data_IF_199095729511
#
_entry.id   IF_199095729511
#
_cell.length_a   1.000
_cell.length_b   1.000
_cell.length_c   1.000
_cell.angle_alpha   90.00
_cell.angle_beta   90.00
_cell.angle_gamma   90.00
#
_symmetry.space_group_name_H-M   'P 1'
#
loop_
_entity.id
_entity.type
_entity.pdbx_description
1 polymer ?
#
# COMPACT_ATOMS: atom_id res chain seq x y z
N UNK A 1 -9.85 -47.14 49.87
CA UNK A 1 -10.21 -46.83 48.38
C UNK A 1 -9.70 -45.31 47.83
N UNK A 2 -8.15 -45.33 46.89
CA UNK A 2 -7.92 -43.64 46.87
C UNK A 2 -8.35 -43.63 45.61
N UNK A 3 -9.19 -42.92 44.92
CA UNK A 3 -9.54 -42.32 43.33
C UNK A 3 -8.43 -41.67 42.97
N UNK A 4 -7.78 -42.05 41.80
CA UNK A 4 -6.83 -41.22 40.77
C UNK A 4 -7.94 -40.08 40.03
N UNK A 5 -7.87 -39.26 40.57
CA UNK A 5 -8.82 -38.11 38.87
C UNK A 5 -7.90 -38.20 38.26
N UNK A 6 -7.16 -38.50 36.92
CA UNK A 6 -6.77 -38.75 35.41
C UNK A 6 -7.10 -37.27 35.26
N UNK A 7 -6.31 -36.21 34.72
CA UNK A 7 -6.60 -34.90 34.58
C UNK A 7 -6.57 -35.20 32.89
N UNK A 8 -7.00 -35.37 32.17
CA UNK A 8 -7.16 -35.58 30.80
C UNK A 8 -6.50 -33.51 29.73
N UNK A 9 -5.88 -33.65 30.07
CA UNK A 9 -5.05 -32.02 29.35
C UNK A 9 -5.26 -32.88 27.91
N UNK A 10 -6.55 -31.89 27.30
CA UNK A 10 -6.70 -31.90 25.72
C UNK A 10 -5.99 -30.62 25.19
N UNK A 11 -4.30 -31.25 24.94
CA UNK A 11 -3.89 -30.25 23.94
C UNK A 11 -4.57 -30.03 22.35
N UNK A 12 -5.22 -28.59 22.31
CA UNK A 12 -5.83 -28.50 20.99
C UNK A 12 -4.49 -28.03 20.02
N UNK A 13 -3.47 -28.48 19.62
CA UNK A 13 -2.61 -28.51 18.95
C UNK A 13 -3.25 -27.86 17.50
N UNK A 14 -3.39 -26.39 17.36
CA UNK A 14 -3.27 -25.83 16.36
C UNK A 14 -2.68 -25.99 15.72
N UNK A 15 -1.95 -26.84 14.45
CA UNK A 15 -1.75 -27.07 13.39
C UNK A 15 -2.52 -26.58 12.27
N UNK A 16 -2.85 -25.30 12.04
CA UNK A 16 -3.10 -25.02 11.17
C UNK A 16 -1.91 -24.09 10.38
N UNK A 17 -1.77 -24.57 9.01
CA UNK A 17 -0.92 -23.74 8.42
C UNK A 17 -2.07 -22.54 8.18
N UNK A 18 -2.10 -21.74 8.61
CA UNK A 18 -3.05 -20.41 8.17
C UNK A 18 -2.18 -19.83 7.20
N UNK A 19 -2.19 -20.26 5.82
CA UNK A 19 -2.26 -19.06 4.68
C UNK A 19 -3.40 -18.63 4.71
N UNK A 20 -2.94 -17.51 4.95
CA UNK A 20 -4.16 -16.23 4.14
C UNK A 20 -4.68 -16.70 3.03
N UNK A 21 -5.90 -17.25 2.77
CA UNK A 21 -6.47 -17.56 1.40
C UNK A 21 -6.73 -16.96 0.57
N UNK A 22 -5.50 -16.25 -0.30
CA UNK A 22 -5.04 -15.01 -1.16
C UNK A 22 -6.13 -15.22 -2.28
N UNK A 23 -7.16 -14.69 -1.80
CA UNK A 23 -8.17 -14.89 -2.70
C UNK A 23 -8.25 -13.45 -3.97
N UNK A 24 -7.33 -12.76 -3.52
CA UNK A 24 -6.92 -11.55 -4.50
C UNK A 24 -5.54 -10.81 -4.65
N UNK A 25 -4.56 -11.46 -3.45
CA UNK A 25 -3.12 -11.15 -3.61
C UNK A 25 -2.43 -11.58 -4.74
N UNK A 26 -2.64 -12.27 -5.08
CA UNK A 26 -1.98 -12.93 -6.81
C UNK A 26 -2.68 -12.32 -8.02
N UNK A 27 -3.79 -12.05 -8.09
CA UNK A 27 -4.95 -11.54 -9.19
C UNK A 27 -5.48 -10.47 -8.97
N UNK A 28 -5.18 -9.03 -8.05
CA UNK A 28 -5.60 -8.20 -8.36
C UNK A 28 -4.71 -7.20 -7.67
N UNK A 29 -3.76 -6.73 -8.08
CA UNK A 29 -2.69 -5.66 -7.60
C UNK A 29 -3.78 -4.05 -7.44
N UNK A 30 -3.33 -3.40 -6.52
CA UNK A 30 -4.29 -1.92 -5.90
C UNK A 30 -3.97 -0.85 -7.80
N UNK A 31 -2.94 -1.40 -7.94
CA UNK A 31 -2.34 -0.31 -9.02
C UNK A 31 -2.97 -0.55 -10.65
N UNK A 32 -3.32 -1.90 -10.57
CA UNK A 32 -3.67 -2.45 -11.67
C UNK A 32 -2.65 -3.58 -12.68
N UNK A 33 -2.30 -2.97 -14.01
CA UNK A 33 -1.58 -3.16 -14.69
C UNK A 33 -0.53 -2.70 -14.63
N UNK A 34 0.03 -1.15 -14.14
CA UNK A 34 0.78 -0.44 -14.04
C UNK A 34 2.26 -0.63 -13.19
N UNK A 35 2.95 -0.60 -13.98
CA UNK A 35 4.78 -1.43 -13.61
C UNK A 35 5.07 -0.39 -12.17
N UNK A 36 5.56 -0.79 -10.74
CA UNK A 36 6.11 -0.23 -10.20
C UNK A 36 7.42 0.32 -10.53
N UNK A 37 7.84 1.30 -10.38
CA UNK A 37 9.60 1.93 -10.30
C UNK A 37 10.37 1.20 -9.41
N UNK A 38 9.16 1.19 -7.75
CA UNK A 38 10.04 0.62 -6.75
C UNK A 38 8.81 0.17 -6.04
N UNK A 39 9.22 -1.23 -5.43
CA UNK A 39 8.40 -2.41 -4.92
C UNK A 39 9.17 -3.32 -3.89
N UNK A 40 8.49 -3.58 -3.29
CA UNK A 40 9.10 -5.02 -1.92
C UNK A 40 7.84 -5.62 -1.57
N UNK A 41 8.03 -6.42 -0.89
CA UNK A 41 6.77 -7.31 -1.07
C UNK A 41 6.99 -8.38 -0.09
N UNK A 42 6.77 -8.43 0.97
CA UNK A 42 6.60 -9.87 2.37
C UNK A 42 5.45 -10.85 2.03
N UNK A 43 5.72 -11.99 1.77
CA UNK A 43 4.87 -13.13 2.16
C UNK A 43 4.81 -14.31 2.80
N UNK A 44 6.34 -13.92 3.49
CA UNK A 44 6.67 -14.28 5.03
C UNK A 44 7.59 -13.56 5.59
N UNK A 45 7.25 -13.41 6.83
CA UNK A 45 8.51 -12.59 7.55
C UNK A 45 9.16 -13.24 8.33
N UNK A 46 10.51 -13.16 8.11
CA UNK A 46 11.75 -13.59 8.91
C UNK A 46 11.85 -13.19 10.36
N UNK A 47 11.45 -11.95 10.41
CA UNK A 47 11.78 -12.11 11.89
C UNK A 47 10.69 -10.65 12.30
N UNK A 48 10.21 -9.70 13.77
CA UNK A 48 9.45 -8.96 13.71
C UNK A 48 10.12 -7.47 13.13
N UNK A 49 11.67 -7.39 12.30
CA UNK A 49 11.85 -6.26 12.03
C UNK A 49 11.93 -6.70 10.88
N UNK A 50 11.38 -7.35 9.47
CA UNK A 50 12.28 -7.50 8.84
C UNK A 50 12.70 -6.73 7.70
N UNK A 51 14.20 -6.60 6.69
CA UNK A 51 14.44 -5.83 5.90
C UNK A 51 14.74 -6.50 4.62
N UNK A 52 14.37 -7.60 4.50
CA UNK A 52 14.64 -9.30 3.47
C UNK A 52 13.01 -9.16 2.68
N UNK A 53 13.00 -8.49 1.65
CA UNK A 53 11.47 -8.72 1.06
C UNK A 53 11.65 -9.86 0.28
N UNK A 54 10.80 -11.11 0.24
CA UNK A 54 10.92 -11.61 -0.47
C UNK A 54 10.44 -11.58 -2.00
N UNK A 55 9.97 -10.63 -2.32
CA UNK A 55 9.96 -9.86 -3.95
C UNK A 55 10.50 -8.35 -3.84
N UNK A 56 11.14 -8.47 -4.61
CA UNK A 56 12.11 -6.97 -4.99
C UNK A 56 11.80 -6.51 -6.33
N UNK A 57 11.34 -5.79 -7.15
CA UNK A 57 11.54 -5.24 -8.50
C UNK A 57 12.93 -4.61 -9.24
N UNK A 58 13.13 -4.15 -7.96
CA UNK A 58 14.46 -3.12 -8.62
C UNK A 58 15.62 -3.62 -7.79
N UNK A 59 17.17 -3.52 -8.78
CA UNK A 59 18.19 -3.80 -7.81
C UNK A 59 18.44 -2.40 -7.42
N UNK A 60 18.73 -2.72 -6.43
CA UNK A 60 19.22 -1.44 -5.01
C UNK A 60 17.92 -0.67 -4.22
N UNK A 61 16.33 -1.17 -4.55
CA UNK A 61 15.75 -0.95 -3.56
C UNK A 61 15.64 -1.95 -2.36
N UNK A 62 15.80 -0.93 -1.47
CA UNK A 62 15.77 -1.10 0.42
C UNK A 62 14.62 -1.32 0.38
N UNK A 63 13.69 -1.61 1.14
CA UNK A 63 12.78 -1.76 1.93
C UNK A 63 12.55 -2.78 3.51
N UNK A 64 12.06 -2.39 4.59
CA UNK A 64 11.86 -2.52 5.60
C UNK A 64 10.31 -2.66 6.22
N UNK A 65 9.82 -3.93 6.90
CA UNK A 65 8.85 -4.31 7.96
C UNK A 65 9.06 -4.10 9.35
N UNK A 66 8.52 -3.19 10.37
CA UNK A 66 9.05 -3.33 11.51
C UNK A 66 8.14 -2.93 12.13
N UNK A 67 7.90 -4.34 13.26
CA UNK A 67 6.75 -4.47 13.90
C UNK A 67 7.19 -3.11 15.67
N UNK A 68 6.55 -1.87 15.85
CA UNK A 68 6.63 -0.68 17.29
C UNK A 68 6.12 -0.71 18.36
N UNK A 69 5.10 -1.74 18.37
CA UNK A 69 4.46 -1.93 19.82
C UNK A 69 5.22 -2.76 20.41
N UNK A 70 6.24 -2.90 20.35
CA UNK A 70 7.19 -4.46 21.52
C UNK A 70 6.67 -5.52 21.91
N UNK A 71 5.24 -6.07 21.41
CA UNK A 71 4.44 -6.54 21.99
C UNK A 71 4.54 -8.15 21.01
N UNK A 72 4.48 -7.75 19.58
CA UNK A 72 4.53 -9.13 19.08
C UNK A 72 5.66 -9.64 18.93
N UNK A 73 5.04 -11.14 18.35
CA UNK A 73 6.45 -12.32 17.81
C UNK A 73 6.22 -12.97 16.55
N UNK A 74 7.36 -13.37 15.79
CA UNK A 74 6.95 -14.37 14.63
C UNK A 74 6.53 -15.36 15.15
N UNK A 75 5.43 -15.72 14.42
CA UNK A 75 4.28 -16.97 14.35
C UNK A 75 5.32 -18.27 13.78
N UNK A 76 5.41 -19.53 14.01
CA UNK A 76 5.74 -20.52 12.96
C UNK A 76 5.10 -20.64 11.57
N UNK A 77 4.42 -20.15 11.00
CA UNK A 77 4.26 -19.64 10.18
C UNK A 77 4.37 -18.51 9.54
N UNK A 78 5.02 -17.90 9.77
CA UNK A 78 6.06 -16.62 9.42
C UNK A 78 4.95 -15.25 9.32
N UNK A 79 4.00 -15.21 10.39
CA UNK A 79 3.22 -14.17 10.36
C UNK A 79 3.91 -13.12 11.79
N UNK A 80 3.56 -12.14 11.33
CA UNK A 80 3.58 -10.97 13.23
C UNK A 80 2.20 -10.90 13.49
N UNK A 81 2.60 -11.37 14.92
CA UNK A 81 0.95 -11.53 15.63
C UNK A 81 1.67 -10.72 16.80
N UNK A 82 0.45 -10.19 18.01
CA UNK A 82 0.65 -10.20 19.08
C UNK A 82 -0.83 -10.64 19.97
N UNK A 83 -0.61 -11.12 21.17
CA UNK A 83 -1.90 -11.22 22.08
C UNK A 83 -2.28 -10.54 22.99
N UNK A 84 -1.33 -9.70 23.00
CA UNK A 84 -1.60 -8.42 24.64
C UNK A 84 -2.16 -7.17 24.12
N UNK A 85 -1.89 -6.34 22.65
CA UNK A 85 -2.17 -5.25 22.73
C UNK A 85 -2.31 -5.51 21.04
N UNK A 86 -2.59 -4.16 21.05
CA UNK A 86 -2.86 -3.88 19.37
C UNK A 86 -1.45 -3.55 18.58
N UNK A 87 -1.27 -4.29 17.44
CA UNK A 87 0.15 -3.71 17.10
C UNK A 87 0.48 -2.88 16.19
N UNK A 88 1.58 -1.89 16.07
CA UNK A 88 1.75 -1.08 15.49
C UNK A 88 2.76 -1.07 14.51
N UNK A 89 3.26 -0.40 13.45
CA UNK A 89 3.46 -1.07 12.20
C UNK A 89 4.62 0.14 11.58
N UNK A 90 6.03 0.22 11.11
CA UNK A 90 6.64 1.42 10.53
C UNK A 90 6.98 0.85 9.13
N UNK A 91 6.73 1.08 7.75
CA UNK A 91 7.34 0.06 6.78
C UNK A 91 7.92 0.97 6.46
N UNK A 92 9.10 0.91 5.34
CA UNK A 92 9.73 1.72 4.67
C UNK A 92 10.18 1.37 3.13
N UNK A 93 10.16 2.31 2.29
CA UNK A 93 10.42 1.68 0.75
C UNK A 93 11.42 2.79 -0.01
N UNK A 94 12.80 2.81 -0.50
CA UNK A 94 13.34 3.73 -1.24
C UNK A 94 12.34 4.06 -2.07
N UNK A 95 12.91 5.07 -2.20
CA UNK A 95 12.18 5.71 -3.67
C UNK A 95 13.00 6.65 -4.76
N UNK A 96 12.06 7.25 -5.67
CA UNK A 96 13.04 7.87 -6.44
C UNK A 96 13.31 9.82 -5.98
N UNK A 97 13.98 10.12 -6.66
CA UNK A 97 14.70 11.72 -5.95
C UNK A 97 14.25 12.72 -7.17
N UNK A 98 13.17 12.66 -7.82
CA UNK A 98 12.17 12.81 -8.85
C UNK A 98 11.14 12.97 -9.24
N UNK A 99 9.93 13.24 -9.78
CA UNK A 99 8.83 12.84 -10.66
C UNK A 99 7.08 13.43 -9.58
N UNK A 100 6.30 12.73 -10.17
CA UNK A 100 4.86 12.43 -8.73
C UNK A 100 4.97 11.02 -8.91
N UNK A 101 4.53 10.17 -8.06
CA UNK A 101 3.69 8.71 -7.83
C UNK A 101 2.84 8.91 -6.93
N UNK A 102 2.11 7.89 -7.38
CA UNK A 102 0.99 7.03 -6.96
C UNK A 102 1.61 5.73 -5.83
N UNK A 103 1.73 5.87 -4.47
CA UNK A 103 1.83 5.55 -3.49
C UNK A 103 1.37 4.35 -2.74
N UNK A 104 1.46 2.94 -3.33
CA UNK A 104 0.55 2.15 -2.13
C UNK A 104 1.06 1.23 -1.09
N UNK A 105 0.51 1.45 -0.22
CA UNK A 105 0.69 0.15 0.86
C UNK A 105 -0.26 -0.77 0.98
N UNK A 106 -0.12 -2.40 0.84
CA UNK A 106 -0.88 -3.04 0.99
C UNK A 106 -1.15 -3.98 1.71
N UNK A 107 -2.03 -4.45 3.08
CA UNK A 107 -1.41 -5.99 3.87
C UNK A 107 -2.56 -7.23 3.78
N UNK A 108 -1.82 -7.90 3.87
CA UNK A 108 -3.15 -9.52 4.12
C UNK A 108 -2.85 -9.22 5.68
N UNK A 109 -4.00 -9.78 5.97
CA UNK A 109 -4.42 -10.03 8.02
C UNK A 109 -5.43 -11.18 8.10
N UNK A 110 -5.07 -11.69 9.13
CA UNK A 110 -5.71 -12.62 9.96
C UNK A 110 -6.27 -12.40 10.84
N UNK A 111 -7.13 -12.43 11.02
CA UNK A 111 -7.76 -12.30 12.96
C UNK A 111 -8.62 -10.97 13.08
N UNK A 112 -8.13 -10.01 14.21
CA UNK A 112 -9.11 -8.76 14.39
C UNK A 112 -8.41 -8.11 13.22
N UNK A 113 -9.63 -7.06 13.34
CA UNK A 113 -9.46 -5.73 12.15
C UNK A 113 -8.42 -5.15 12.20
N UNK A 114 -7.95 -4.44 10.86
CA UNK A 114 -6.64 -3.33 10.69
C UNK A 114 -7.28 -2.42 11.07
N UNK A 115 -6.97 -1.16 10.94
CA UNK A 115 -7.21 -0.20 10.92
C UNK A 115 -7.62 0.54 9.54
N UNK A 116 -8.73 1.30 9.56
CA UNK A 116 -8.52 1.78 8.41
C UNK A 116 -7.81 3.19 8.26
N UNK A 117 -6.79 3.56 8.77
CA UNK A 117 -6.03 4.67 8.58
C UNK A 117 -4.66 4.27 8.38
N UNK A 118 -4.08 4.78 7.81
CA UNK A 118 -2.31 4.35 7.73
C UNK A 118 -2.23 5.96 7.63
N UNK A 119 -0.24 5.87 7.89
CA UNK A 119 0.47 7.20 7.44
C UNK A 119 0.99 7.02 6.02
N UNK A 120 1.37 7.92 5.14
CA UNK A 120 2.64 8.17 4.31
C UNK A 120 3.37 9.20 4.35
N UNK A 121 4.41 9.26 5.31
CA UNK A 121 5.49 10.56 5.46
C UNK A 121 4.55 11.55 6.56
N UNK A 122 3.78 10.93 7.19
CA UNK A 122 2.92 12.03 8.12
C UNK A 122 1.75 12.10 7.40
N UNK A 123 1.15 12.08 6.43
CA UNK A 123 -0.14 12.24 5.64
C UNK A 123 -0.85 10.65 5.95
N UNK A 124 -1.75 11.19 5.88
CA UNK A 124 -3.12 10.24 6.30
C UNK A 124 -3.74 9.94 5.03
N UNK A 125 -4.10 8.37 4.80
CA UNK A 125 -5.19 7.82 3.98
C UNK A 125 -6.48 6.66 4.41
N UNK A 126 -7.30 6.90 4.01
CA UNK A 126 -8.33 5.86 4.39
C UNK A 126 -8.00 4.53 3.52
N UNK A 127 -8.42 3.32 3.99
CA UNK A 127 -7.68 1.80 3.15
C UNK A 127 -9.01 2.00 2.59
N UNK A 128 -8.89 1.29 1.31
CA UNK A 128 -9.97 0.37 0.58
C UNK A 128 -9.51 -1.15 0.95
N UNK A 129 -11.10 -1.99 1.08
CA UNK A 129 -10.98 -3.29 0.87
C UNK A 129 -11.46 -3.82 -0.08
N UNK A 130 -10.05 -5.09 -0.43
CA UNK A 130 -10.25 -5.60 -1.83
C UNK A 130 -11.12 -6.85 -1.35
N UNK A 131 -10.24 -7.35 -0.54
CA UNK A 131 -11.08 -8.94 0.07
C UNK A 131 -11.75 -8.90 1.59
N UNK A 132 -12.17 -9.61 1.94
CA UNK A 132 -13.03 -9.71 3.47
C UNK A 132 -14.14 -10.87 3.30
N UNK A 133 -13.01 -12.33 4.41
CA UNK A 133 -13.99 -13.20 4.79
C UNK A 133 -14.07 -13.45 6.45
N UNK A 134 -15.53 -13.27 6.68
CA UNK A 134 -16.17 -12.90 7.94
C UNK A 134 -15.49 -14.34 8.49
N UNK A 135 -14.58 -14.47 9.59
CA UNK A 135 -14.20 -15.62 10.47
C UNK A 135 -14.86 -15.94 11.72
N UNK A 136 -16.16 -14.71 12.03
CA UNK A 136 -17.35 -14.84 12.76
C UNK A 136 -16.66 -13.99 14.32
N UNK A 137 -16.94 -14.30 15.59
CA UNK A 137 -16.18 -12.96 16.44
C UNK A 137 -15.27 -14.38 17.65
N UNK A 138 -14.28 -14.03 18.11
CA UNK A 138 -13.10 -14.30 18.73
C UNK A 138 -13.01 -13.80 20.08
N UNK A 139 -13.31 -14.18 21.46
CA UNK A 139 -12.87 -13.58 22.64
C UNK A 139 -13.65 -12.26 22.33
N UNK A 140 -14.53 -11.99 21.93
CA UNK A 140 -15.82 -10.68 21.99
C UNK A 140 -15.17 -9.54 20.68
N UNK A 141 -14.39 -9.91 20.10
CA UNK A 141 -13.89 -9.42 18.80
C UNK A 141 -14.53 -9.72 17.50
N UNK A 142 -14.64 -9.21 16.79
CA UNK A 142 -15.35 -9.42 15.14
C UNK A 142 -13.66 -9.94 14.51
N UNK A 143 -13.80 -10.74 13.95
CA UNK A 143 -12.46 -11.22 13.36
C UNK A 143 -12.29 -11.87 11.74
N UNK A 144 -11.37 -11.27 10.71
CA UNK A 144 -11.86 -11.84 9.45
C UNK A 144 -9.87 -11.93 8.93
N UNK A 145 -10.62 -12.54 7.30
CA UNK A 145 -8.94 -12.74 7.10
C UNK A 145 -9.64 -11.13 6.01
N UNK A 146 -8.59 -10.50 6.06
CA UNK A 146 -8.57 -9.43 5.01
C UNK A 146 -7.39 -8.83 3.90
N UNK A 147 -7.62 -8.39 3.11
CA UNK A 147 -6.78 -7.71 2.25
C UNK A 147 -6.78 -6.15 2.08
N UNK A 148 -6.23 -5.32 2.19
CA UNK A 148 -6.72 -3.85 2.30
C UNK A 148 -5.54 -3.27 1.47
N UNK A 149 -5.73 -1.79 1.15
CA UNK A 149 -4.58 -1.14 0.86
C UNK A 149 -5.13 0.29 1.12
N UNK A 150 -4.09 1.02 1.04
CA UNK A 150 -3.98 2.81 0.82
C UNK A 150 -3.21 3.51 0.10
N UNK A 151 -3.41 4.23 -0.73
CA UNK A 151 -3.27 5.07 -1.65
C UNK A 151 -3.28 6.41 -1.11
N UNK A 152 -2.28 6.69 -1.46
CA UNK A 152 -1.49 8.29 -1.93
C UNK A 152 -1.03 8.59 -3.21
N UNK A 153 -2.04 9.49 -4.08
CA UNK A 153 -1.70 9.96 -4.74
C UNK A 153 -1.25 11.40 -5.58
N UNK A 154 -0.29 11.22 -6.17
CA UNK A 154 0.72 12.42 -6.96
C UNK A 154 1.66 12.97 -5.87
N UNK A 155 2.14 11.58 -5.07
CA UNK A 155 2.93 12.41 -4.15
C UNK A 155 4.10 12.92 -4.39
N UNK A 156 4.89 13.77 -4.24
CA UNK A 156 6.46 14.45 -4.73
C UNK A 156 6.97 12.94 -4.42
N UNK A 157 8.18 12.63 -5.33
CA UNK A 157 9.37 12.18 -5.43
C UNK A 157 9.97 12.37 -3.57
N UNK A 158 10.27 11.12 -3.04
CA UNK A 158 11.30 11.20 -1.63
C UNK A 158 12.02 10.04 -1.84
N UNK A 159 13.29 10.19 -1.54
CA UNK A 159 14.65 8.96 -1.38
C UNK A 159 13.90 7.74 -0.17
N UNK A 160 13.02 7.99 0.02
CA UNK A 160 12.41 7.18 1.19
C UNK A 160 11.24 7.53 1.70
N UNK A 161 10.22 6.63 1.01
CA UNK A 161 8.58 6.84 1.60
C UNK A 161 8.31 5.49 3.08
N UNK A 162 7.64 5.97 4.29
CA UNK A 162 7.76 5.65 5.93
C UNK A 162 5.97 5.69 5.70
N UNK A 163 5.79 4.45 5.37
CA UNK A 163 4.65 4.24 6.13
C UNK A 163 4.26 4.14 7.77
N UNK A 164 3.14 4.29 8.08
CA UNK A 164 2.18 3.53 9.54
C UNK A 164 1.34 3.13 9.27
N UNK A 165 1.16 2.26 10.16
CA UNK A 165 -0.12 1.42 10.22
C UNK A 165 -0.07 0.59 11.62
N UNK A 166 -1.41 0.22 11.71
CA UNK A 166 -1.73 -0.51 13.10
C UNK A 166 -3.28 -1.37 13.02
N UNK A 167 -2.70 -2.41 14.04
CA UNK A 167 -4.57 -3.15 14.19
C UNK A 167 -5.08 -2.19 14.90
N UNK A 168 -6.16 -2.67 14.92
CA UNK A 168 -7.61 -1.89 15.75
C UNK A 168 -7.52 -2.63 16.93
N UNK A 169 -6.94 -3.65 17.48
CA UNK A 169 -7.16 -4.28 18.95
C UNK A 169 -6.08 -5.77 19.02
N UNK A 170 -5.91 -6.10 19.95
CA UNK A 170 -5.55 -7.35 19.90
C UNK A 170 -5.31 -8.41 18.77
N UNK A 171 -4.25 -9.60 18.11
CA UNK A 171 -4.91 -10.88 17.38
C UNK A 171 -5.17 -10.31 16.52
N UNK A 172 -4.20 -9.67 15.68
CA UNK A 172 -4.70 -9.21 14.25
C UNK A 172 -2.72 -10.29 14.09
N UNK A 173 -3.07 -10.84 12.83
CA UNK A 173 -1.69 -11.77 12.52
C UNK A 173 -2.16 -10.88 11.38
N UNK A 174 -0.31 -10.02 10.87
CA UNK A 174 -0.07 -9.74 10.06
C UNK A 174 0.28 -10.66 9.00
N UNK A 175 -0.22 -10.82 7.62
CA UNK A 175 0.10 -12.00 7.40
C UNK A 175 0.90 -11.66 5.55
N UNK A 176 0.77 -10.89 5.43
CA UNK A 176 1.58 -10.09 3.98
C UNK A 176 1.55 -9.00 4.10
N UNK A 177 2.75 -8.07 3.15
CA UNK A 177 2.58 -6.47 3.35
C UNK A 177 3.30 -6.22 1.70
N UNK A 178 2.72 -5.49 0.77
CA UNK A 178 3.41 -4.81 -0.16
C UNK A 178 3.23 -3.21 -0.24
N UNK A 179 4.29 -2.71 -0.62
CA UNK A 179 4.92 -1.52 -0.51
C UNK A 179 5.05 -1.08 -2.45
N UNK A 180 4.65 -0.37 -3.03
CA UNK A 180 4.76 0.22 -4.45
C UNK A 180 4.62 1.55 -4.43
N UNK A 181 5.74 2.04 -5.78
CA UNK A 181 5.62 3.36 -6.00
C UNK A 181 5.62 3.28 -7.70
N UNK A 182 4.21 3.99 -8.16
CA UNK A 182 3.74 4.17 -9.52
C UNK A 182 4.22 5.78 -10.05
N UNK A 183 4.98 5.34 -11.25
CA UNK A 183 4.96 7.09 -11.60
C UNK A 183 4.21 7.65 -12.25
N UNK A 184 3.59 8.82 -12.12
CA UNK A 184 2.59 9.30 -12.51
C UNK A 184 3.21 10.22 -13.49
N UNK A 185 2.11 9.99 -14.92
CA UNK A 185 3.04 10.94 -16.44
C UNK A 185 2.52 12.15 -15.97
N UNK A 186 3.69 13.18 -16.01
CA UNK A 186 3.64 14.24 -16.51
C UNK A 186 3.28 15.00 -17.82
N UNK A 187 1.83 15.24 -17.81
CA UNK A 187 1.26 15.28 -19.43
C UNK A 187 1.69 17.18 -19.58
N UNK A 188 2.73 17.43 -20.28
CA UNK A 188 2.82 18.61 -20.55
C UNK A 188 1.84 19.06 -21.62
N UNK A 189 0.94 20.38 -21.20
CA UNK A 189 -0.30 20.58 -21.75
C UNK A 189 0.68 20.79 -23.82
N UNK A 190 -0.24 20.03 -24.20
CA UNK A 190 0.78 20.16 -25.94
C UNK A 190 -0.76 21.10 -26.14
N UNK A 191 -0.01 22.20 -26.39
CA UNK A 191 -1.43 23.52 -27.38
C UNK A 191 -2.02 23.31 -28.07
N UNK A 192 -3.12 23.03 -28.43
CA UNK A 192 -3.76 22.46 -29.26
C UNK A 192 -3.84 22.63 -30.83
N UNK A 193 -3.91 21.92 -31.89
CA UNK A 193 -3.19 22.39 -32.57
C UNK A 193 -4.25 23.50 -33.42
N UNK A 194 -5.49 24.16 -32.85
CA UNK A 194 -6.14 24.98 -32.91
C UNK A 194 -6.08 26.40 -32.45
N UNK A 195 -5.15 26.36 -31.21
CA UNK A 195 -4.62 27.34 -30.79
C UNK A 195 -3.76 28.10 -31.93
N UNK A 196 -3.32 27.24 -32.59
CA UNK A 196 -2.00 27.90 -33.54
C UNK A 196 -2.67 28.09 -34.62
N UNK A 197 -4.01 27.34 -35.31
CA UNK A 197 -4.33 28.15 -36.06
C UNK A 197 -4.97 29.45 -35.67
N UNK A 198 -5.90 29.51 -34.55
CA UNK A 198 -6.64 30.83 -34.26
C UNK A 198 -5.56 31.86 -34.56
N UNK A 199 -4.28 31.57 -33.89
CA UNK A 199 -3.02 32.69 -34.06
C UNK A 199 -2.85 32.91 -35.60
N UNK A 200 -2.24 32.05 -36.12
CA UNK A 200 -2.41 32.28 -37.39
C UNK A 200 -3.06 32.91 -38.48
N UNK A 201 -4.29 32.31 -37.70
CA UNK A 201 -5.98 33.41 -38.38
C UNK A 201 -5.54 34.75 -37.64
N UNK A 202 -5.58 35.27 -36.79
CA UNK A 202 -5.28 36.60 -36.14
C UNK A 202 -4.57 37.32 -36.22
N UNK A 203 -2.95 36.47 -36.77
CA UNK A 203 -2.02 37.19 -37.43
C UNK A 203 -1.95 37.74 -38.42
N UNK A 204 -2.52 36.60 -39.75
CA UNK A 204 -3.16 37.00 -40.72
C UNK A 204 -3.77 38.03 -41.46
N UNK A 205 -5.04 38.39 -40.55
CA UNK A 205 -6.00 39.16 -40.10
C UNK A 205 -5.39 40.57 -40.01
N UNK A 206 -4.64 40.39 -39.51
CA UNK A 206 -3.73 42.28 -38.62
C UNK A 206 -3.44 42.60 -40.12
N UNK A 207 -2.16 41.69 -40.49
CA UNK A 207 -1.62 41.73 -41.39
C UNK A 207 -2.37 42.32 -43.27
N UNK A 208 -3.41 41.74 -43.24
CA UNK A 208 -4.11 42.08 -43.98
C UNK A 208 -5.30 43.65 -43.91
N UNK A 209 -5.15 43.72 -42.41
CA UNK A 209 -5.80 45.10 -42.22
C UNK A 209 -5.01 46.28 -42.27
N UNK A 210 -3.71 46.09 -41.73
CA UNK A 210 -2.29 47.06 -42.23
C UNK A 210 -2.71 46.76 -43.32
N UNK A 211 -2.50 46.21 -44.33
CA UNK A 211 -2.01 46.41 -45.85
C UNK A 211 -3.15 47.19 -46.66
N UNK A 212 -4.51 46.97 -46.00
CA UNK A 212 -5.12 47.96 -46.43
C UNK A 212 -5.60 49.47 -46.29
N UNK A 213 -5.11 49.60 -44.90
CA UNK A 213 -4.82 51.20 -44.21
C UNK A 213 -3.68 51.81 -44.92
N UNK A 214 -2.56 50.96 -45.35
CA UNK A 214 -1.71 51.90 -45.78
C UNK A 214 -1.79 52.12 -47.13
N UNK A 215 -2.96 51.52 -48.19
CA UNK A 215 -3.65 51.50 -49.59
C UNK A 215 -4.11 52.90 -49.59
N UNK A 216 -4.78 53.66 -48.61
CA UNK A 216 -5.82 54.66 -48.32
C UNK A 216 -4.87 55.67 -48.21
N UNK A 217 -4.19 55.78 -47.48
CA UNK A 217 -3.15 56.84 -47.42
C UNK A 217 -1.82 57.52 -48.47
N UNK A 218 -2.05 57.05 -49.70
CA UNK A 218 -1.27 57.18 -51.17
C UNK A 218 -2.25 57.46 -51.78
#
# INVERSE_FOLDING_TARGET
MKLSVLALALGVSFSGSAFATQAVWNTANPWGSETPVSYAEWNVFNSTNDTTPDVAVTAGTTASVQETSGGAFLTGGGNIYSFSGATSFTATLSGSTSGLFDVYLRIGTLGTLASTTATLNGISATSVLQFNEDQGTVMGGATAEQELYWKWSSVSASSLYTFQFNSSSSSMSLDQVALAAISVPTVTPVPEPEAYSMMALGLGLMAFAARRSSKNKA
#
